data_IF_637140002790
#
_entry.id   IF_637140002790
#
_cell.length_a   1.000
_cell.length_b   1.000
_cell.length_c   1.000
_cell.angle_alpha   90.00
_cell.angle_beta   90.00
_cell.angle_gamma   90.00
#
_symmetry.space_group_name_H-M   'P 1'
#
loop_
_entity.id
_entity.type
_entity.pdbx_description
1 polymer ?
#
# COMPACT_ATOMS: atom_id res chain seq x y z
N UNK A 1 -8.55 44.88 -2.13
CA UNK A 1 -7.55 43.51 -2.38
C UNK A 1 -8.61 42.43 -3.04
N UNK A 2 -9.61 42.38 -3.92
CA UNK A 2 -9.92 41.23 -4.69
C UNK A 2 -9.18 39.66 -4.59
N UNK A 3 -8.79 39.02 -4.06
CA UNK A 3 -8.53 38.16 -3.67
C UNK A 3 -10.04 36.85 -4.86
N UNK A 4 -9.34 36.73 -6.39
CA UNK A 4 -10.11 36.38 -6.87
C UNK A 4 -10.77 35.01 -7.39
N UNK A 5 -12.16 35.17 -7.93
CA UNK A 5 -12.95 33.71 -7.71
C UNK A 5 -11.79 32.41 -7.89
N UNK A 6 -10.80 32.07 -8.71
CA UNK A 6 -9.78 31.34 -8.83
C UNK A 6 -9.51 30.55 -7.49
N UNK A 7 -9.62 31.44 -6.33
CA UNK A 7 -9.20 30.84 -5.00
C UNK A 7 -10.51 29.67 -5.06
N UNK A 8 -11.68 29.54 -5.16
CA UNK A 8 -12.85 28.85 -4.65
C UNK A 8 -12.38 27.41 -5.03
N UNK A 9 -11.99 27.35 -6.52
CA UNK A 9 -11.32 26.19 -7.19
C UNK A 9 -10.54 25.34 -6.37
N UNK A 10 -9.31 25.93 -6.09
CA UNK A 10 -8.05 25.29 -5.18
C UNK A 10 -8.77 25.14 -3.88
N UNK A 11 -9.86 25.26 -3.06
CA UNK A 11 -10.43 24.87 -2.05
C UNK A 11 -11.20 23.52 -2.63
N UNK A 12 -11.25 23.55 -3.62
CA UNK A 12 -12.67 22.14 -3.95
C UNK A 12 -11.50 21.07 -3.71
N UNK A 13 -12.87 20.09 -2.66
CA UNK A 13 -12.44 18.89 -2.24
C UNK A 13 -12.28 17.85 -3.81
N UNK A 14 -11.30 16.63 -3.88
CA UNK A 14 -10.95 16.42 -5.05
C UNK A 14 -12.22 15.61 -5.84
N UNK A 15 -12.77 15.39 -6.78
CA UNK A 15 -13.89 15.01 -7.23
C UNK A 15 -14.22 13.24 -6.66
N UNK A 16 -13.47 12.82 -6.30
CA UNK A 16 -13.63 11.47 -5.74
C UNK A 16 -14.95 11.18 -4.45
N UNK A 17 -13.94 12.67 -3.25
CA UNK A 17 -14.12 12.61 -2.63
C UNK A 17 -15.36 13.15 -2.13
N UNK A 18 -15.35 14.12 -2.92
CA UNK A 18 -17.33 14.96 -3.44
C UNK A 18 -18.45 13.49 -3.60
N UNK A 19 -17.87 12.94 -4.47
CA UNK A 19 -18.71 12.12 -4.95
C UNK A 19 -19.07 10.47 -4.02
N UNK A 20 -17.72 10.48 -2.51
CA UNK A 20 -18.04 9.62 -1.92
C UNK A 20 -19.01 10.24 -0.55
N UNK A 21 -18.91 11.20 -0.45
CA UNK A 21 -19.83 12.20 0.63
C UNK A 21 -21.30 11.93 -0.12
N UNK A 22 -21.23 12.64 -1.40
CA UNK A 22 -22.75 12.77 -1.79
C UNK A 22 -23.21 10.84 -2.07
N UNK A 23 -22.45 10.27 -2.43
CA UNK A 23 -23.01 8.65 -2.91
C UNK A 23 -23.10 7.54 -1.74
N UNK A 24 -22.10 8.13 -0.64
CA UNK A 24 -21.86 7.27 0.37
C UNK A 24 -20.86 6.09 0.11
N UNK A 25 -21.15 5.20 1.35
CA UNK A 25 -20.39 3.87 0.84
C UNK A 25 -21.29 2.72 0.44
N UNK A 26 -20.95 2.04 -0.58
CA UNK A 26 -21.54 0.87 -0.94
C UNK A 26 -22.23 0.30 -0.19
N UNK A 27 -23.93 -0.49 -0.46
CA UNK A 27 -24.29 -0.80 0.25
C UNK A 27 -23.87 -2.39 0.85
N UNK A 28 -23.37 -3.22 -0.49
CA UNK A 28 -22.58 -4.29 0.18
C UNK A 28 -21.57 -4.21 1.21
N UNK A 29 -20.65 -3.23 1.83
CA UNK A 29 -19.90 -3.29 2.31
C UNK A 29 -20.50 -2.30 3.40
N UNK A 30 -21.45 -2.02 3.39
CA UNK A 30 -22.75 -1.80 5.08
C UNK A 30 -22.94 -2.76 5.37
N UNK A 31 -23.15 -3.76 4.47
CA UNK A 31 -23.92 -4.90 4.90
C UNK A 31 -22.53 -5.89 6.04
N UNK A 32 -21.60 -5.90 4.86
CA UNK A 32 -20.05 -6.94 5.27
C UNK A 32 -19.62 -6.19 7.01
N UNK A 33 -19.74 -4.72 6.60
CA UNK A 33 -18.86 -4.27 8.07
C UNK A 33 -19.98 -3.17 8.94
N UNK A 34 -20.93 -3.30 8.69
CA UNK A 34 -21.74 -2.25 9.25
C UNK A 34 -21.51 -1.02 9.47
N UNK A 35 -21.67 -0.52 10.53
CA UNK A 35 -21.17 0.94 10.94
C UNK A 35 -19.64 1.36 10.67
N UNK A 36 -18.81 0.11 10.63
CA UNK A 36 -17.55 0.42 10.80
C UNK A 36 -16.92 1.21 9.24
N UNK A 37 -18.17 0.40 8.12
CA UNK A 37 -17.95 0.86 6.90
C UNK A 37 -18.02 2.96 6.63
N UNK A 38 -18.31 2.95 7.17
CA UNK A 38 -18.33 4.53 7.48
C UNK A 38 -17.15 5.76 7.67
N UNK A 39 -17.20 5.03 9.03
CA UNK A 39 -15.73 5.72 9.65
C UNK A 39 -14.63 5.80 8.45
N UNK A 40 -13.71 5.02 8.15
CA UNK A 40 -12.52 4.91 6.51
C UNK A 40 -13.12 6.02 5.86
N UNK A 41 -14.13 5.93 5.21
CA UNK A 41 -15.16 7.11 4.30
C UNK A 41 -14.67 8.62 4.95
N UNK A 42 -15.04 9.20 5.93
CA UNK A 42 -15.08 10.05 7.11
C UNK A 42 -13.72 10.41 7.05
N UNK A 43 -12.46 9.51 7.29
CA UNK A 43 -11.70 10.25 7.62
C UNK A 43 -10.69 10.50 6.40
N UNK A 44 -11.20 9.66 5.38
CA UNK A 44 -10.54 10.25 4.07
C UNK A 44 -10.93 11.37 3.43
N UNK A 45 -12.28 11.93 3.52
CA UNK A 45 -12.94 13.22 3.35
C UNK A 45 -12.36 14.12 3.84
N UNK A 46 -12.05 13.88 5.23
CA UNK A 46 -11.91 15.27 6.13
C UNK A 46 -10.37 15.71 6.02
N UNK A 47 -9.43 13.92 5.63
CA UNK A 47 -7.84 13.75 5.21
C UNK A 47 -7.78 15.02 3.86
N UNK A 48 -8.58 14.53 2.93
CA UNK A 48 -8.85 15.36 1.98
C UNK A 48 -8.93 16.69 1.79
N UNK A 49 -9.63 16.84 3.05
CA UNK A 49 -10.43 18.48 3.00
C UNK A 49 -9.37 19.83 3.97
N UNK A 50 -8.92 18.84 4.64
CA UNK A 50 -7.48 19.33 5.56
C UNK A 50 -5.99 20.16 4.11
N UNK A 51 -5.56 18.67 3.78
CA UNK A 51 -4.66 19.16 2.82
C UNK A 51 -5.42 20.19 2.04
N UNK A 52 -6.52 21.06 1.36
CA UNK A 52 -7.16 21.81 0.77
C UNK A 52 -7.37 22.68 1.67
N UNK A 53 -7.01 22.83 2.95
CA UNK A 53 -6.87 23.76 4.03
C UNK A 53 -8.32 24.12 4.64
N UNK A 54 -9.52 23.74 4.15
CA UNK A 54 -10.20 23.75 4.70
C UNK A 54 -10.63 23.43 6.84
N UNK A 55 -11.51 24.23 6.90
CA UNK A 55 -11.40 23.82 8.74
C UNK A 55 -12.17 22.93 8.90
N UNK A 56 -12.55 21.98 9.82
CA UNK A 56 -13.30 20.95 10.26
C UNK A 56 -14.68 21.32 10.62
N UNK A 57 -15.08 23.01 10.75
CA UNK A 57 -16.45 23.30 10.56
C UNK A 57 -17.28 23.29 9.18
N UNK A 58 -16.31 23.42 8.29
CA UNK A 58 -16.76 23.76 6.90
C UNK A 58 -16.64 22.26 6.00
N UNK A 59 -15.99 20.82 6.60
CA UNK A 59 -15.76 19.76 6.24
C UNK A 59 -17.39 19.12 7.24
N UNK A 60 -17.34 19.35 8.12
CA UNK A 60 -18.23 18.73 9.14
C UNK A 60 -20.11 19.33 8.79
N UNK A 61 -20.04 20.52 8.05
CA UNK A 61 -21.33 21.08 7.67
C UNK A 61 -21.53 20.35 6.07
N UNK A 62 -20.43 20.28 5.34
CA UNK A 62 -20.52 19.58 3.73
C UNK A 62 -21.28 18.22 3.82
N UNK A 63 -20.62 17.29 5.06
CA UNK A 63 -20.70 15.91 5.14
C UNK A 63 -22.34 15.76 5.94
N UNK A 64 -22.59 16.74 6.79
CA UNK A 64 -23.85 17.10 7.25
C UNK A 64 -25.01 17.23 6.74
N UNK A 65 -24.56 18.14 5.70
CA UNK A 65 -25.73 18.57 4.60
C UNK A 65 -27.05 17.54 3.81
N UNK A 66 -28.20 17.55 4.24
CA UNK A 66 -28.92 16.51 3.51
C UNK A 66 -28.46 15.93 2.09
N UNK A 67 -28.49 15.99 1.76
CA UNK A 67 -28.24 15.56 0.19
C UNK A 67 -26.90 14.59 0.07
N UNK A 68 -26.09 14.54 1.64
CA UNK A 68 -24.78 14.02 2.16
C UNK A 68 -25.22 12.54 2.46
N UNK A 69 -25.14 11.53 1.38
CA UNK A 69 -25.40 9.85 1.76
C UNK A 69 -24.62 9.57 2.50
N UNK A 70 -23.20 9.88 2.59
CA UNK A 70 -22.73 9.54 4.01
C UNK A 70 -22.82 10.07 5.20
N UNK A 71 -23.35 11.36 4.92
CA UNK A 71 -23.92 11.78 6.48
C UNK A 71 -25.29 11.23 6.96
N UNK A 72 -26.08 10.93 5.75
CA UNK A 72 -26.92 9.71 6.43
C UNK A 72 -27.03 8.70 6.32
N UNK A 73 -26.22 7.87 6.15
CA UNK A 73 -25.14 6.65 6.74
C UNK A 73 -24.31 6.56 8.03
N UNK A 74 -24.50 7.79 8.30
CA UNK A 74 -23.73 8.04 10.33
C UNK A 74 -24.45 8.39 10.91
N UNK A 75 -25.64 9.43 11.01
CA UNK A 75 -26.54 9.31 11.26
C UNK A 75 -27.40 8.00 11.24
N UNK A 76 -27.75 7.30 10.58
CA UNK A 76 -28.62 5.90 10.56
C UNK A 76 -27.61 4.89 11.32
N UNK A 77 -26.21 4.72 11.43
CA UNK A 77 -25.12 4.27 11.97
C UNK A 77 -24.56 4.82 13.84
N UNK A 78 -25.19 5.85 13.90
CA UNK A 78 -24.65 6.18 15.08
C UNK A 78 -25.96 5.71 16.21
N UNK A 79 -26.24 5.70 17.74
CA UNK A 79 -27.38 5.63 18.28
C UNK A 79 -27.83 7.15 18.19
N UNK A 80 -28.31 7.06 17.32
CA UNK A 80 -29.41 8.59 16.84
C UNK A 80 -29.38 9.99 17.34
N UNK A 81 -28.47 9.99 18.40
CA UNK A 81 -27.55 11.73 18.98
C UNK A 81 -27.00 12.46 18.22
N UNK A 82 -27.42 13.67 17.99
CA UNK A 82 -26.79 14.67 17.43
C UNK A 82 -25.37 14.77 17.60
N UNK A 83 -25.21 14.80 19.48
CA UNK A 83 -24.07 14.51 19.88
C UNK A 83 -22.57 13.00 19.34
N UNK A 84 -23.54 11.71 18.94
CA UNK A 84 -22.86 10.78 18.91
C UNK A 84 -22.24 11.41 17.40
N UNK A 85 -23.12 10.93 16.68
CA UNK A 85 -22.74 12.07 15.21
C UNK A 85 -21.81 13.14 15.42
N UNK A 86 -22.03 14.02 16.09
CA UNK A 86 -20.61 14.91 16.18
C UNK A 86 -19.83 14.49 16.65
N UNK A 87 -19.74 13.77 18.07
CA UNK A 87 -18.28 13.16 18.17
C UNK A 87 -17.63 12.39 17.08
N UNK A 88 -18.22 11.69 16.47
CA UNK A 88 -17.53 10.75 15.57
C UNK A 88 -17.10 11.28 13.99
N UNK A 89 -17.89 12.44 13.90
CA UNK A 89 -17.26 13.48 12.88
C UNK A 89 -15.46 14.00 13.41
N UNK A 90 -16.10 15.03 14.97
CA UNK A 90 -14.67 15.20 15.65
C UNK A 90 -13.74 14.28 15.32
N UNK A 91 -13.86 12.53 15.61
CA UNK A 91 -12.83 11.57 15.65
C UNK A 91 -12.31 11.48 14.65
N UNK A 92 -13.17 11.62 13.42
CA UNK A 92 -12.68 11.38 12.09
C UNK A 92 -11.34 12.78 11.59
N UNK A 93 -11.78 14.31 11.82
CA UNK A 93 -11.15 14.74 11.49
C UNK A 93 -9.95 14.93 11.98
N UNK A 94 -9.80 14.18 13.45
CA UNK A 94 -8.68 14.58 14.79
C UNK A 94 -7.85 13.29 13.90
N UNK A 95 -8.36 12.16 13.36
CA UNK A 95 -7.34 11.39 12.79
C UNK A 95 -7.19 11.48 11.82
N UNK A 96 -7.54 12.17 10.97
CA UNK A 96 -7.46 12.52 9.47
C UNK A 96 -6.39 14.02 10.07
N UNK A 97 -6.20 14.60 10.41
CA UNK A 97 -4.93 15.87 10.74
C UNK A 97 -4.07 14.89 10.91
N UNK A 98 -3.94 13.75 11.97
CA UNK A 98 -2.88 13.06 12.55
C UNK A 98 -2.55 12.73 11.42
N UNK A 99 -2.87 11.79 10.61
CA UNK A 99 -2.69 11.15 9.20
C UNK A 99 -2.22 12.11 8.46
N UNK A 100 -2.73 13.18 8.04
CA UNK A 100 -2.28 14.15 6.63
C UNK A 100 -0.62 14.83 7.67
N UNK A 101 -0.61 15.07 9.17
CA UNK A 101 0.82 15.61 9.41
C UNK A 101 1.80 14.44 9.70
N UNK A 102 1.64 13.10 9.74
CA UNK A 102 2.32 12.27 9.95
C UNK A 102 2.57 11.72 8.24
N UNK A 103 1.86 11.88 7.44
CA UNK A 103 2.55 11.65 6.27
C UNK A 103 1.87 12.53 5.10
N UNK A 104 2.89 13.57 5.02
CA UNK A 104 2.66 15.17 4.15
C UNK A 104 2.11 14.56 2.76
N UNK A 105 1.68 15.11 2.33
CA UNK A 105 0.87 15.19 0.97
C UNK A 105 2.21 15.28 0.00
N UNK A 106 2.95 14.00 -0.99
CA UNK A 106 3.89 14.19 -1.69
C UNK A 106 4.08 15.48 -2.55
N UNK A 107 4.89 16.10 -2.94
CA UNK A 107 5.02 17.26 -3.45
C UNK A 107 4.84 16.92 -4.97
N UNK A 108 4.81 17.67 -6.11
CA UNK A 108 4.50 17.02 -7.55
C UNK A 108 6.13 17.22 -7.36
N UNK A 109 7.00 17.70 -7.07
CA UNK A 109 8.45 17.63 -7.23
C UNK A 109 8.99 16.23 -6.64
N UNK A 110 8.53 15.78 -5.67
CA UNK A 110 9.02 14.62 -5.11
C UNK A 110 8.21 13.58 -5.66
N UNK A 111 7.14 13.31 -6.27
CA UNK A 111 6.56 12.43 -7.08
C UNK A 111 7.58 12.49 -8.23
N UNK A 112 7.89 13.68 -8.76
CA UNK A 112 8.89 13.68 -10.36
C UNK A 112 10.06 12.62 -9.69
N UNK A 113 10.44 13.47 -8.70
CA UNK A 113 12.00 12.53 -8.75
C UNK A 113 12.24 11.49 -7.94
N UNK A 114 10.62 10.52 -7.23
CA UNK A 114 10.89 9.41 -7.15
C UNK A 114 10.77 8.95 -8.86
N UNK A 115 10.02 9.21 -9.31
CA UNK A 115 9.26 9.05 -10.74
C UNK A 115 11.33 8.47 -11.93
N UNK A 116 11.47 9.46 -11.22
CA UNK A 116 12.84 9.26 -12.30
C UNK A 116 13.74 8.46 -11.38
N UNK A 117 13.78 8.89 -10.05
CA UNK A 117 14.82 7.60 -8.91
C UNK A 117 14.79 6.02 -9.75
N UNK A 118 13.01 6.00 -9.96
CA UNK A 118 12.83 4.57 -10.54
C UNK A 118 13.22 4.06 -11.70
N UNK A 119 13.19 4.97 -12.83
CA UNK A 119 13.52 4.51 -13.69
C UNK A 119 14.50 4.80 -13.99
N UNK A 120 15.08 5.36 -13.36
CA UNK A 120 17.16 5.22 -13.54
C UNK A 120 17.50 3.96 -12.72
N UNK A 121 16.87 3.54 -12.15
CA UNK A 121 17.11 2.07 -11.12
C UNK A 121 16.50 0.63 -11.48
N UNK A 122 15.75 1.18 -12.82
CA UNK A 122 14.85 0.23 -13.69
C UNK A 122 16.20 -0.31 -14.76
N UNK A 123 16.67 1.08 -15.57
CA UNK A 123 17.95 1.09 -16.26
C UNK A 123 18.60 0.43 -15.87
N UNK A 124 18.97 0.68 -15.07
CA UNK A 124 20.31 -0.24 -14.10
C UNK A 124 20.11 -1.42 -14.31
N UNK A 125 19.58 -1.98 -13.82
CA UNK A 125 19.28 -3.35 -13.53
C UNK A 125 18.86 -4.20 -14.99
N UNK A 126 18.11 -3.36 -15.81
CA UNK A 126 18.36 -3.92 -17.31
C UNK A 126 19.63 -3.57 -17.87
N UNK A 127 20.79 -2.93 -17.85
CA UNK A 127 21.67 -2.98 -18.13
C UNK A 127 22.97 -4.28 -17.41
N UNK A 128 22.24 -4.82 -16.58
CA UNK A 128 22.84 -6.14 -15.94
C UNK A 128 22.60 -7.15 -16.95
N UNK A 129 24.14 -7.69 -16.98
CA UNK A 129 24.01 -9.18 -18.32
C UNK A 129 23.16 -10.12 -17.83
N UNK A 130 23.29 -9.87 -15.47
CA UNK A 130 22.37 -11.21 -15.09
C UNK A 130 21.26 -10.79 -14.57
N UNK A 131 20.69 -9.76 -15.17
CA UNK A 131 19.30 -9.47 -14.74
C UNK A 131 18.44 -10.83 -15.86
N UNK A 132 18.03 -11.90 -14.83
CA UNK A 132 16.81 -12.68 -15.28
C UNK A 132 15.12 -11.70 -15.85
N UNK A 133 15.82 -11.36 -16.99
CA UNK A 133 14.73 -10.98 -18.06
C UNK A 133 14.57 -11.15 -19.48
N UNK A 134 13.28 -11.67 -19.68
CA UNK A 134 13.48 -11.89 -20.95
C UNK A 134 13.22 -10.91 -21.57
N UNK A 135 13.28 -10.87 -23.77
CA UNK A 135 13.69 -9.90 -23.80
C UNK A 135 12.22 -9.33 -24.24
N UNK A 136 11.11 -9.78 -23.95
CA UNK A 136 9.69 -9.52 -24.17
C UNK A 136 9.16 -8.40 -23.09
N UNK A 137 10.05 -8.94 -21.80
CA UNK A 137 10.07 -7.89 -20.18
C UNK A 137 10.80 -6.70 -20.38
N UNK A 138 12.06 -7.00 -21.22
CA UNK A 138 13.07 -5.96 -21.26
C UNK A 138 12.51 -5.02 -21.80
N UNK A 139 11.35 -5.29 -22.90
CA UNK A 139 10.82 -4.19 -24.75
C UNK A 139 9.60 -3.25 -23.69
N UNK A 140 8.75 -4.43 -22.54
CA UNK A 140 7.83 -3.62 -22.33
C UNK A 140 8.19 -2.58 -20.99
N UNK A 141 9.46 -3.15 -20.49
CA UNK A 141 10.27 -1.92 -19.01
C UNK A 141 10.36 -0.88 -19.75
N UNK A 142 11.35 -0.80 -21.10
CA UNK A 142 11.54 0.01 -22.08
C UNK A 142 10.47 0.79 -21.90
N UNK A 143 9.16 0.41 -22.35
CA UNK A 143 8.07 1.35 -23.25
C UNK A 143 7.31 2.15 -21.54
N UNK A 144 7.50 1.16 -20.24
CA UNK A 144 7.45 1.86 -19.32
C UNK A 144 7.83 2.73 -18.56
N UNK A 145 9.38 2.53 -18.50
CA UNK A 145 10.35 4.10 -18.58
C UNK A 145 10.43 4.79 -19.22
N UNK A 146 9.99 4.72 -20.68
CA UNK A 146 9.92 6.15 -21.59
C UNK A 146 8.54 6.61 -20.76
N UNK A 147 7.52 5.93 -20.46
CA UNK A 147 5.66 7.02 -20.02
C UNK A 147 6.12 7.35 -18.69
N UNK A 148 7.38 6.94 -18.09
CA UNK A 148 8.00 7.34 -16.45
C UNK A 148 8.10 8.96 -16.82
N UNK A 149 9.46 8.99 -17.67
CA UNK A 149 10.33 9.83 -18.21
C UNK A 149 9.13 10.86 -18.47
N UNK A 150 8.36 10.93 -19.36
CA UNK A 150 7.41 11.46 -19.93
C UNK A 150 6.59 12.29 -19.07
N UNK A 151 6.05 11.66 -18.52
CA UNK A 151 4.64 11.78 -17.46
C UNK A 151 5.12 12.44 -15.65
N UNK A 152 6.68 11.89 -15.56
CA UNK A 152 7.32 12.22 -14.21
C UNK A 152 6.36 11.49 -12.94
N UNK A 153 5.92 10.13 -13.26
CA UNK A 153 4.53 9.65 -12.79
C UNK A 153 5.36 7.92 -12.58
N UNK A 154 5.39 7.24 -11.06
CA UNK A 154 5.45 5.79 -11.24
C UNK A 154 4.15 5.25 -12.13
N UNK A 155 3.51 5.89 -11.88
CA UNK A 155 2.13 4.76 -11.48
C UNK A 155 1.60 4.85 -13.18
N UNK A 156 1.06 3.78 -14.77
CA UNK A 156 0.63 3.92 -15.84
C UNK A 156 -0.33 3.36 -16.05
N UNK A 157 -1.60 3.57 -16.69
CA UNK A 157 -2.22 2.55 -17.30
C UNK A 157 -1.23 1.93 -18.39
N UNK A 158 -1.81 0.93 -18.31
CA UNK A 158 -1.55 -0.09 -19.30
C UNK A 158 -2.16 -0.66 -20.35
N UNK A 159 -3.08 0.28 -21.28
CA UNK A 159 -4.06 -0.98 -22.12
C UNK A 159 -3.50 -1.45 -23.05
N UNK A 160 -3.72 -2.83 -22.44
CA UNK A 160 -3.03 -3.91 -23.46
C UNK A 160 -2.79 -3.63 -24.95
N UNK A 161 -3.79 -3.33 -25.72
CA UNK A 161 -3.68 -3.09 -27.28
C UNK A 161 -2.63 -1.57 -27.19
N UNK A 162 -2.78 -0.65 -26.04
CA UNK A 162 -1.81 0.44 -26.71
C UNK A 162 -0.02 -0.24 -26.46
N UNK A 163 -0.29 -0.70 -25.53
CA UNK A 163 1.17 -1.62 -25.39
C UNK A 163 1.74 -2.42 -26.46
N UNK A 164 0.95 -3.72 -26.99
CA UNK A 164 1.41 -4.19 -28.10
C UNK A 164 1.69 -3.39 -29.18
N UNK A 165 1.17 -2.16 -29.56
CA UNK A 165 1.06 -1.28 -30.65
C UNK A 165 2.75 -0.59 -30.42
N UNK A 166 2.99 -0.01 -28.92
CA UNK A 166 4.28 0.44 -28.90
C UNK A 166 5.41 -0.53 -28.95
N UNK A 167 5.39 -2.02 -28.51
CA UNK A 167 5.91 -2.69 -28.32
C UNK A 167 6.65 -3.62 -29.50
N UNK A 168 5.61 -3.97 -30.39
CA UNK A 168 5.76 -4.67 -31.43
C UNK A 168 5.10 -6.28 -31.06
N UNK A 169 4.53 -5.96 -29.47
CA UNK A 169 4.39 -7.49 -29.49
C UNK A 169 2.91 -8.13 -29.41
N UNK A 170 2.91 -9.34 -29.23
CA UNK A 170 1.66 -10.66 -29.73
C UNK A 170 1.05 -10.20 -28.14
N UNK A 171 -0.20 -10.03 -28.28
CA UNK A 171 -0.72 -10.08 -26.59
C UNK A 171 -0.41 -10.95 -25.79
N UNK A 172 -0.57 -12.04 -26.17
CA UNK A 172 -0.22 -13.53 -25.49
C UNK A 172 1.59 -12.96 -24.52
N UNK A 173 2.59 -12.37 -25.14
CA UNK A 173 3.49 -12.01 -25.08
C UNK A 173 3.70 -11.14 -24.10
N UNK A 174 2.76 -9.67 -24.36
CA UNK A 174 2.47 -9.19 -23.51
C UNK A 174 1.93 -9.03 -22.18
N UNK A 175 0.46 -10.37 -22.04
CA UNK A 175 0.37 -10.65 -21.16
C UNK A 175 1.31 -11.39 -19.87
N UNK A 176 1.93 -12.38 -20.76
CA UNK A 176 3.04 -13.37 -19.96
C UNK A 176 4.02 -12.30 -19.34
N UNK A 177 4.48 -11.59 -20.58
CA UNK A 177 6.00 -10.64 -19.83
C UNK A 177 5.27 -9.49 -18.13
N UNK A 178 4.29 -9.35 -18.70
CA UNK A 178 3.72 -8.35 -17.39
C UNK A 178 3.49 -8.65 -16.21
N UNK A 179 3.01 -10.59 -16.01
CA UNK A 179 2.82 -11.03 -15.54
C UNK A 179 4.26 -11.13 -14.45
N UNK A 180 5.32 -11.53 -15.63
CA UNK A 180 6.46 -11.73 -15.43
C UNK A 180 7.43 -10.71 -14.74
N UNK A 181 6.83 -9.45 -14.85
CA UNK A 181 7.72 -7.99 -14.26
C UNK A 181 7.12 -8.27 -12.79
N UNK A 182 5.91 -8.34 -13.12
CA UNK A 182 5.01 -8.25 -11.90
C UNK A 182 5.75 -9.48 -10.67
N UNK A 183 5.79 -11.10 -11.32
CA UNK A 183 6.11 -11.95 -10.12
C UNK A 183 8.09 -11.50 -9.86
N UNK A 184 8.78 -10.88 -10.75
CA UNK A 184 9.96 -9.97 -10.00
C UNK A 184 9.95 -9.02 -9.93
N UNK A 185 9.18 -8.37 -9.39
CA UNK A 185 8.52 -7.22 -8.29
C UNK A 185 9.40 -6.32 -9.07
N UNK A 186 9.41 -5.83 -10.44
CA UNK A 186 9.90 -4.77 -11.45
C UNK A 186 8.14 -3.58 -11.59
N UNK A 187 7.14 -4.51 -11.46
CA UNK A 187 6.16 -3.56 -11.74
C UNK A 187 5.07 -3.98 -10.62
N UNK A 188 4.56 -3.20 -10.31
CA UNK A 188 3.79 -3.62 -8.91
C UNK A 188 1.85 -3.55 -9.51
N UNK A 189 1.23 -4.42 -9.42
CA UNK A 189 0.05 -4.17 -10.40
C UNK A 189 -0.91 -3.53 -9.06
N UNK A 190 -1.32 -2.59 -9.42
CA UNK A 190 -1.79 -1.25 -8.15
C UNK A 190 -3.56 -1.48 -7.94
N UNK A 191 -4.19 -1.59 -8.88
CA UNK A 191 -5.30 -1.88 -9.72
C UNK A 191 -5.71 -2.45 -10.67
N UNK A 192 -6.45 -3.34 -10.68
CA UNK A 192 -7.29 -4.20 -11.71
C UNK A 192 -8.43 -3.41 -12.41
N UNK A 193 -7.64 -3.15 -13.69
CA UNK A 193 -9.35 -2.69 -14.12
C UNK A 193 -10.24 -4.02 -14.10
N UNK A 194 -11.77 -2.87 -13.86
CA UNK A 194 -12.87 -3.64 -13.45
C UNK A 194 -13.78 -3.37 -14.87
N UNK A 195 -14.69 -4.23 -15.26
CA UNK A 195 -15.46 -3.67 -16.40
C UNK A 195 -16.64 -2.71 -16.02
N UNK A 196 -17.17 -1.91 -16.45
CA UNK A 196 -18.19 -1.27 -15.77
C UNK A 196 -19.43 -1.29 -16.57
N UNK A 197 -19.88 -2.45 -15.69
CA UNK A 197 -21.13 -3.18 -16.00
C UNK A 197 -21.46 -4.39 -17.06
N UNK A 198 -22.20 -4.91 -17.40
CA UNK A 198 -23.05 -5.81 -17.73
C UNK A 198 -22.61 -5.67 -19.06
N UNK A 199 -22.58 -4.49 -20.01
CA UNK A 199 -22.34 -4.32 -21.56
C UNK A 199 -20.89 -3.84 -21.88
N UNK A 200 -20.38 -3.22 -20.46
CA UNK A 200 -18.57 -2.91 -20.73
C UNK A 200 -18.42 -3.95 -20.82
N UNK A 201 -17.96 -4.55 -22.12
CA UNK A 201 -16.61 -5.62 -22.19
C UNK A 201 -15.56 -4.90 -22.22
N UNK A 202 -15.59 -3.58 -22.87
CA UNK A 202 -14.45 -3.02 -22.83
C UNK A 202 -13.66 -2.68 -20.91
N UNK A 203 -13.20 -3.67 -20.30
CA UNK A 203 -12.20 -3.42 -19.15
C UNK A 203 -11.67 -2.27 -18.92
N UNK A 204 -11.73 -1.12 -17.91
CA UNK A 204 -10.98 -0.21 -17.42
C UNK A 204 -9.46 -1.19 -17.82
N UNK A 205 -8.36 -0.51 -17.82
CA UNK A 205 -6.81 -1.05 -17.93
C UNK A 205 -6.68 -1.34 -16.87
N UNK A 206 -5.53 -1.82 -16.84
CA UNK A 206 -5.04 -2.22 -15.33
C UNK A 206 -4.37 -1.54 -15.15
N UNK A 207 -4.25 -0.70 -14.01
CA UNK A 207 -2.52 0.03 -13.45
C UNK A 207 -1.39 -0.27 -12.71
N UNK A 208 -0.52 -0.28 -13.38
CA UNK A 208 0.63 -0.39 -12.77
C UNK A 208 1.94 0.24 -12.33
N UNK A 209 2.79 -0.28 -11.00
CA UNK A 209 3.37 1.31 -10.77
C UNK A 209 4.82 0.53 -11.16
N UNK A 210 5.81 1.16 -11.66
CA UNK A 210 7.10 1.41 -11.45
C UNK A 210 7.89 1.04 -10.26
N UNK A 211 8.20 -0.40 -9.91
CA UNK A 211 9.03 -0.45 -8.53
C UNK A 211 10.17 -1.10 -8.93
N UNK A 212 11.00 -1.04 -8.06
CA UNK A 212 12.82 -1.62 -8.63
C UNK A 212 13.21 -2.13 -6.94
N UNK A 213 13.41 -3.25 -7.07
CA UNK A 213 14.21 -4.12 -6.00
C UNK A 213 15.14 -3.47 -5.12
N UNK A 214 16.10 -2.29 -5.64
CA UNK A 214 17.46 -2.90 -5.23
C UNK A 214 17.29 -1.33 -4.83
N UNK A 215 16.35 -0.68 -4.27
CA UNK A 215 16.49 0.95 -3.85
C UNK A 215 15.80 0.96 -2.89
N UNK A 216 16.10 0.31 -1.60
CA UNK A 216 15.59 -0.40 -0.14
C UNK A 216 14.55 -0.35 0.01
N UNK A 217 13.67 -1.05 1.24
CA UNK A 217 12.58 -0.90 1.46
C UNK A 217 11.65 0.25 1.04
N UNK A 218 12.08 0.64 0.31
CA UNK A 218 10.56 2.44 0.38
C UNK A 218 9.88 1.95 1.18
N UNK A 219 8.99 2.71 1.92
CA UNK A 219 7.88 2.52 2.66
C UNK A 219 6.67 2.40 1.22
N UNK A 220 5.88 1.50 0.97
CA UNK A 220 5.18 1.24 -0.06
C UNK A 220 4.50 2.69 0.15
N UNK A 221 4.75 3.13 -1.60
CA UNK A 221 4.47 4.21 -1.85
C UNK A 221 2.86 4.68 -1.70
N UNK A 222 2.80 5.87 -0.62
CA UNK A 222 1.78 5.78 0.20
C UNK A 222 0.34 5.34 -0.64
N UNK A 223 0.35 4.40 -0.10
CA UNK A 223 -1.23 3.77 -1.01
C UNK A 223 -1.95 4.78 -0.52
N UNK A 224 -2.72 5.78 -1.46
CA UNK A 224 -3.56 6.50 -0.87
C UNK A 224 -4.65 5.56 -0.29
N UNK A 225 -4.85 5.57 1.27
CA UNK A 225 -5.07 4.80 2.45
C UNK A 225 -6.51 4.09 2.35
N UNK A 226 -6.92 4.59 1.45
CA UNK A 226 -8.51 4.21 1.29
C UNK A 226 -8.43 3.15 -0.22
N UNK A 227 -7.16 2.64 -0.72
CA UNK A 227 -7.33 1.86 -1.86
C UNK A 227 -7.77 0.49 -0.89
N UNK A 228 -8.86 0.54 -0.40
CA UNK A 228 -9.48 -0.79 -0.21
C UNK A 228 -10.03 -1.70 -1.58
N UNK A 229 -8.73 -2.79 -1.65
CA UNK A 229 -8.93 -3.84 -2.02
C UNK A 229 -10.11 -4.68 -1.19
N UNK A 230 -11.06 -4.61 -1.94
CA UNK A 230 -11.90 -5.50 -1.15
C UNK A 230 -11.42 -6.83 -1.26
N UNK A 231 -11.96 -7.74 -0.23
CA UNK A 231 -11.69 -9.27 -0.15
C UNK A 231 -11.60 -10.22 -1.43
N UNK A 232 -10.65 -10.52 -2.35
CA UNK A 232 -10.96 -11.61 -3.48
C UNK A 232 -12.56 -12.45 -3.53
N UNK A 233 -13.54 -11.47 -4.11
CA UNK A 233 -14.78 -12.55 -4.55
C UNK A 233 -14.12 -14.11 -4.92
N UNK A 234 -14.24 -15.09 -3.90
CA UNK A 234 -14.56 -16.30 -3.99
C UNK A 234 -15.53 -16.25 -5.29
N UNK A 235 -15.11 -16.70 -6.20
CA UNK A 235 -15.82 -17.74 -7.31
C UNK A 235 -16.12 -18.91 -6.66
N UNK A 236 -17.52 -18.42 -6.57
CA UNK A 236 -18.53 -19.41 -6.62
C UNK A 236 -18.97 -19.27 -8.12
N UNK A 237 -18.45 -20.83 -8.13
CA UNK A 237 -18.53 -21.25 -10.07
C UNK A 237 -20.12 -21.75 -9.98
N UNK A 238 -21.02 -21.09 -10.66
CA UNK A 238 -22.84 -21.10 -10.98
C UNK A 238 -22.15 -22.53 -11.44
N UNK A 239 -23.11 -24.03 -11.28
CA UNK A 239 -22.77 -25.20 -12.02
C UNK A 239 -23.37 -25.36 -13.45
N UNK A 240 -22.16 -25.20 -14.28
CA UNK A 240 -22.57 -25.11 -15.77
C UNK A 240 -23.40 -26.39 -15.85
N UNK A 241 -24.62 -26.04 -16.40
CA UNK A 241 -25.55 -27.62 -16.92
C UNK A 241 -24.50 -28.15 -17.70
N UNK A 242 -24.81 -29.33 -17.36
CA UNK A 242 -24.42 -30.69 -18.29
C UNK A 242 -24.73 -30.92 -19.55
N UNK A 243 -23.52 -30.83 -20.09
CA UNK A 243 -24.07 -31.11 -22.12
C UNK A 243 -23.99 -32.41 -22.51
N UNK A 244 -24.41 -33.60 -22.27
CA UNK A 244 -24.38 -34.83 -22.23
C UNK A 244 -23.72 -35.20 -23.30
N UNK A 245 -22.77 -35.84 -23.65
CA UNK A 245 -21.98 -36.78 -24.58
C UNK A 245 -20.59 -36.61 -24.90
N UNK A 246 -19.72 -36.65 -23.84
CA UNK A 246 -18.08 -36.58 -24.02
C UNK A 246 -17.90 -37.65 -23.41
N UNK A 247 -17.12 -39.13 -23.58
CA UNK A 247 -16.34 -39.76 -22.47
C UNK A 247 -15.75 -39.43 -21.93
N UNK A 248 -15.56 -39.66 -20.59
CA UNK A 248 -14.53 -39.71 -19.39
C UNK A 248 -12.98 -39.70 -19.74
N UNK A 249 -12.26 -38.75 -19.59
CA UNK A 249 -10.87 -39.08 -19.55
C UNK A 249 -10.46 -39.31 -17.74
N UNK A 250 -10.07 -40.33 -17.90
CA UNK A 250 -9.42 -40.25 -16.28
C UNK A 250 -8.60 -39.95 -16.08
N UNK A 251 -8.43 -39.01 -15.18
CA UNK A 251 -7.54 -37.99 -14.09
C UNK A 251 -7.04 -38.28 -13.43
N UNK A 252 -5.78 -39.25 -12.96
CA UNK A 252 -5.50 -40.06 -11.92
C UNK A 252 -5.97 -39.32 -10.16
N UNK A 253 -5.91 -39.98 -9.51
CA UNK A 253 -6.03 -39.58 -7.62
C UNK A 253 -5.16 -39.13 -7.31
N UNK A 254 -5.20 -37.56 -6.59
CA UNK A 254 -4.03 -37.06 -5.65
C UNK A 254 -3.99 -37.90 -4.60
N UNK A 255 -2.64 -37.44 -4.39
CA UNK A 255 -2.02 -38.23 -3.08
C UNK A 255 -2.31 -37.69 -1.93
N UNK A 256 -2.64 -38.62 -1.32
CA UNK A 256 -3.22 -38.22 0.30
C UNK A 256 -1.87 -37.83 0.73
N UNK A 257 -1.84 -36.71 2.08
CA UNK A 257 -0.92 -36.17 2.67
C UNK A 257 -1.43 -36.60 4.12
N UNK A 258 -0.39 -37.14 5.02
CA UNK A 258 -0.88 -37.56 6.53
C UNK A 258 -0.45 -36.30 7.21
N UNK A 259 -0.95 -35.71 7.78
CA UNK A 259 -0.70 -34.80 9.59
C UNK A 259 -0.14 -35.36 10.08
N UNK A 260 1.79 -34.37 9.69
CA UNK A 260 2.63 -35.36 10.62
C UNK A 260 1.86 -35.16 12.54
N UNK A 261 1.14 -34.66 13.06
CA UNK A 261 0.83 -34.43 14.26
C UNK A 261 -0.46 -34.99 14.84
N UNK A 262 -1.26 -35.29 13.63
CA UNK A 262 -2.22 -36.32 14.39
C UNK A 262 -2.50 -37.18 13.66
N UNK A 263 -1.73 -37.96 12.67
CA UNK A 263 -1.55 -39.06 11.70
C UNK A 263 -2.93 -39.09 10.78
N UNK A 264 -3.75 -38.11 10.53
CA UNK A 264 -5.09 -38.39 9.49
C UNK A 264 -4.73 -37.55 8.18
N UNK A 265 -5.60 -38.15 7.76
CA UNK A 265 -4.67 -38.14 5.82
C UNK A 265 -6.27 -37.28 5.23
N UNK A 266 -5.57 -35.77 4.72
CA UNK A 266 -6.96 -35.20 4.03
C UNK A 266 -6.62 -34.83 2.79
N UNK A 267 -7.83 -34.53 2.16
CA UNK A 267 -8.09 -34.19 0.90
C UNK A 267 -7.42 -32.38 0.32
N UNK A 268 -6.42 -32.48 -0.27
CA UNK A 268 -5.44 -31.33 -0.34
C UNK A 268 -6.01 -30.25 -0.98
N UNK A 269 -6.18 -28.88 -0.45
CA UNK A 269 -6.31 -27.65 -1.05
C UNK A 269 -5.41 -26.68 -0.42
N UNK A 270 -4.84 -26.73 0.92
CA UNK A 270 -4.26 -25.97 1.24
C UNK A 270 -3.47 -26.23 2.05
N UNK A 271 -1.96 -26.35 2.33
CA UNK A 271 -0.58 -26.98 2.66
C UNK A 271 -0.35 -25.42 3.86
N UNK A 272 -0.93 -25.31 4.60
CA UNK A 272 -0.17 -24.57 5.79
C UNK A 272 -2.04 -24.02 6.52
N UNK A 273 -2.71 -24.57 6.77
CA UNK A 273 -3.19 -24.40 7.91
C UNK A 273 -3.26 -25.59 8.98
N UNK A 274 -3.08 -25.34 10.09
CA UNK A 274 -3.30 -26.07 11.30
C UNK A 274 -4.58 -27.06 11.49
N UNK A 275 -4.49 -27.99 11.09
CA UNK A 275 -5.70 -28.77 11.64
C UNK A 275 -6.29 -28.51 12.81
N UNK A 276 -7.59 -27.81 12.65
CA UNK A 276 -8.67 -27.36 13.39
C UNK A 276 -9.18 -28.00 14.68
N UNK A 277 -9.14 -29.67 14.26
CA UNK A 277 -9.03 -30.80 15.34
C UNK A 277 -7.91 -30.83 16.03
N UNK A 278 -6.88 -30.80 15.88
CA UNK A 278 -6.35 -30.48 16.56
C UNK A 278 -5.84 -29.15 17.74
N UNK A 279 -6.51 -28.22 17.27
CA UNK A 279 -6.58 -27.07 17.90
C UNK A 279 -7.91 -27.25 18.77
N UNK A 280 -9.17 -27.85 18.81
CA UNK A 280 -10.22 -27.97 19.28
C UNK A 280 -9.82 -29.03 20.62
N UNK A 281 -9.08 -29.80 20.19
CA UNK A 281 -8.55 -31.22 21.16
C UNK A 281 -7.54 -30.34 22.32
N UNK A 282 -6.62 -28.97 22.15
CA UNK A 282 -6.13 -28.79 22.87
C UNK A 282 -4.61 -29.52 23.24
N UNK A 283 -3.74 -30.01 22.02
CA UNK A 283 -2.93 -30.99 21.88
C UNK A 283 -1.40 -29.84 21.44
N UNK A 284 -1.61 -28.73 22.20
CA UNK A 284 -0.19 -28.14 22.26
C UNK A 284 0.51 -28.58 22.72
N UNK A 285 2.09 -28.76 22.70
CA UNK A 285 3.24 -28.67 23.77
C UNK A 285 3.03 -27.60 24.61
N UNK A 286 2.65 -28.26 26.22
CA UNK A 286 2.63 -27.04 27.31
C UNK A 286 3.73 -26.21 27.80
N UNK A 287 4.75 -26.27 26.44
CA UNK A 287 6.08 -25.53 27.11
C UNK A 287 6.54 -25.10 25.55
N UNK A 288 7.06 -23.86 25.81
CA UNK A 288 7.43 -23.11 24.75
C UNK A 288 9.23 -23.39 24.75
N UNK A 289 9.19 -23.47 23.07
CA UNK A 289 10.63 -24.31 22.83
C UNK A 289 11.84 -23.61 23.07
N UNK A 290 11.29 -22.15 23.38
CA UNK A 290 12.56 -21.21 22.99
C UNK A 290 13.01 -20.82 24.53
N UNK A 291 12.37 -21.46 25.49
CA UNK A 291 12.64 -20.66 27.25
C UNK A 291 12.11 -21.84 28.22
N UNK A 292 11.52 -22.87 27.76
CA UNK A 292 11.41 -24.38 28.36
C UNK A 292 9.89 -23.84 29.90
N UNK A 293 9.85 -22.87 29.50
CA UNK A 293 8.29 -22.48 30.39
C UNK A 293 7.08 -23.07 30.11
N UNK A 294 6.39 -23.80 31.17
CA UNK A 294 4.48 -24.24 30.72
C UNK A 294 3.98 -22.93 31.28
N UNK A 295 2.84 -23.33 29.87
CA UNK A 295 1.68 -22.14 29.33
C UNK A 295 0.51 -22.43 29.91
N UNK A 296 -0.04 -21.70 30.74
CA UNK A 296 -1.21 -21.95 31.22
C UNK A 296 -2.49 -21.42 30.51
N UNK A 297 -3.75 -22.08 29.94
CA UNK A 297 -4.28 -21.34 28.86
C UNK A 297 -4.95 -19.93 28.67
N UNK A 298 -4.87 -19.13 29.86
CA UNK A 298 -5.00 -17.66 29.87
C UNK A 298 -4.01 -16.55 28.87
N UNK A 299 -2.52 -17.74 29.22
CA UNK A 299 -1.50 -16.23 28.73
C UNK A 299 -0.65 -16.89 27.14
N UNK A 300 -1.48 -17.23 26.64
CA UNK A 300 -0.72 -18.29 25.60
C UNK A 300 -0.89 -16.84 24.50
N UNK A 301 -1.34 -16.14 24.45
CA UNK A 301 -1.53 -14.86 23.35
C UNK A 301 -0.48 -13.70 23.75
N UNK A 302 -1.03 -13.80 25.40
CA UNK A 302 -0.10 -12.00 26.02
C UNK A 302 1.03 -12.23 25.95
N UNK A 303 1.41 -13.17 26.17
CA UNK A 303 3.46 -13.17 26.69
C UNK A 303 4.36 -13.13 25.28
N UNK A 304 3.77 -13.94 24.01
CA UNK A 304 4.38 -13.66 22.67
C UNK A 304 4.46 -12.29 22.23
N UNK A 305 3.21 -11.36 22.61
CA UNK A 305 3.41 -9.95 22.08
C UNK A 305 4.55 -9.06 22.90
N UNK A 306 4.13 -9.05 23.93
CA UNK A 306 5.40 -8.71 25.48
C UNK A 306 6.62 -8.94 25.33
N UNK A 307 6.92 -10.05 24.65
CA UNK A 307 8.18 -10.19 24.26
C UNK A 307 8.74 -9.54 22.76
N UNK A 308 7.44 -9.75 21.72
CA UNK A 308 8.19 -9.18 20.62
C UNK A 308 7.86 -7.43 20.50
N UNK A 309 7.29 -6.83 22.07
CA UNK A 309 7.25 -5.33 22.16
C UNK A 309 8.37 -4.80 22.88
N UNK A 310 9.37 -6.03 23.53
CA UNK A 310 10.40 -5.74 24.37
C UNK A 310 11.93 -5.81 23.06
N UNK A 311 11.62 -6.71 22.51
CA UNK A 311 12.70 -6.82 21.56
C UNK A 311 12.84 -5.76 20.25
N UNK A 312 11.43 -5.22 19.74
CA UNK A 312 11.43 -4.15 19.27
C UNK A 312 11.96 -2.95 20.28
N UNK A 313 11.69 -2.32 21.24
CA UNK A 313 12.02 -1.52 22.40
C UNK A 313 13.83 -1.53 22.12
N UNK A 314 14.36 -2.66 22.40
CA UNK A 314 15.87 -2.67 22.65
C UNK A 314 16.51 -2.50 21.15
N UNK A 315 15.80 -3.22 20.34
CA UNK A 315 16.24 -2.70 18.95
C UNK A 315 16.67 -1.33 18.62
N UNK A 316 15.05 -0.10 19.00
CA UNK A 316 15.37 0.89 19.14
C UNK A 316 16.46 1.74 19.88
N UNK A 317 16.84 1.15 20.86
CA UNK A 317 17.44 1.95 21.54
C UNK A 317 18.75 1.61 21.14
N UNK A 318 19.31 0.00 20.78
CA UNK A 318 20.39 0.01 19.82
C UNK A 318 21.10 1.30 18.60
N UNK A 319 19.82 0.99 18.07
CA UNK A 319 19.83 2.09 16.50
C UNK A 319 20.05 4.07 17.21
N UNK A 320 19.55 4.32 18.29
CA UNK A 320 19.26 5.58 18.82
C UNK A 320 21.38 5.45 19.64
N UNK A 321 21.78 4.30 20.00
CA UNK A 321 23.08 5.03 20.57
C UNK A 321 23.82 4.33 19.56
N UNK A 322 23.77 4.00 18.54
CA UNK A 322 24.75 3.89 17.30
C UNK A 322 24.84 5.28 16.50
N UNK A 323 23.63 5.85 16.23
CA UNK A 323 23.55 7.10 15.71
C UNK A 323 24.26 8.59 16.53
N UNK A 324 23.62 8.21 17.76
CA UNK A 324 24.57 9.30 19.23
C UNK A 324 25.68 8.88 18.68
N UNK A 325 26.61 8.06 18.24
CA UNK A 325 28.03 7.51 18.74
C UNK A 325 28.77 8.58 17.09
N UNK A 326 27.69 8.28 16.09
CA UNK A 326 27.65 8.66 15.06
C UNK A 326 28.28 10.04 14.91
N UNK A 327 27.12 10.42 15.68
CA UNK A 327 27.28 12.26 16.07
C UNK A 327 28.64 13.00 16.84
N UNK A 328 28.93 12.04 17.62
CA UNK A 328 30.01 12.04 18.12
C UNK A 328 31.58 12.34 17.57
N UNK A 329 31.72 11.44 16.25
CA UNK A 329 32.78 10.85 15.77
C UNK A 329 32.56 12.17 14.74
N UNK A 330 31.52 12.40 14.17
CA UNK A 330 31.53 13.68 12.84
C UNK A 330 32.14 15.19 13.68
N UNK A 331 31.92 15.25 14.90
CA UNK A 331 32.07 16.55 15.69
C UNK A 331 33.14 17.05 16.25
N UNK A 332 34.19 15.12 16.00
CA UNK A 332 35.52 15.42 16.70
C UNK A 332 36.54 15.41 15.36
N UNK A 333 35.75 15.37 14.04
CA UNK A 333 36.51 15.43 12.96
C UNK A 333 37.03 16.69 12.82
N UNK A 334 35.37 17.26 12.86
CA UNK A 334 34.92 18.99 12.58
C UNK A 334 35.81 19.83 13.17
N UNK A 335 36.12 19.25 14.72
CA UNK A 335 36.62 19.91 15.23
C UNK A 335 38.38 20.08 14.95
N UNK A 336 38.66 19.31 14.77
CA UNK A 336 40.54 18.66 14.42
C UNK A 336 40.68 19.38 13.63
N UNK A 337 39.72 19.15 12.28
CA UNK A 337 40.18 20.48 11.05
C UNK A 337 39.94 22.04 11.43
N UNK A 338 39.28 22.10 12.42
CA UNK A 338 39.50 23.77 12.73
C UNK A 338 40.76 23.84 13.47
N UNK A 339 41.32 22.99 13.88
CA UNK A 339 43.03 23.25 14.61
C UNK A 339 44.08 23.17 13.75
N UNK A 340 43.64 22.14 12.64
CA UNK A 340 45.06 22.58 11.81
C UNK A 340 44.56 23.81 10.63
N UNK A 341 43.40 24.56 10.67
CA UNK A 341 43.36 26.31 9.60
C UNK A 341 44.16 27.27 10.42
N UNK A 342 43.98 27.06 11.73
CA UNK A 342 44.43 28.30 12.50
C UNK A 342 45.90 28.06 12.76
N UNK A 343 46.91 27.40 12.55
CA UNK A 343 48.50 27.08 12.55
C UNK A 343 49.38 28.01 11.43
N UNK A 344 48.60 28.46 9.96
CA UNK A 344 49.52 28.74 9.32
C UNK A 344 49.43 30.58 9.08
N UNK A 345 50.42 30.52 10.17
CA UNK A 345 50.14 32.13 9.72
C UNK A 345 51.51 31.81 8.71
N UNK A 346 50.51 32.40 7.14
CA UNK A 346 52.24 33.19 6.06
C UNK A 346 52.28 34.57 6.34
N UNK A 347 53.92 34.07 6.20
CA UNK A 347 54.47 35.43 6.59
C UNK A 347 54.33 36.15 5.10
N UNK A 348 54.28 37.62 5.69
CA UNK A 348 53.65 38.60 4.80
C UNK A 348 55.26 39.47 4.56
N UNK A 349 55.27 39.11 2.92
CA UNK A 349 56.91 39.56 2.16
C UNK A 349 56.77 40.97 2.08
N UNK A 350 57.41 41.86 2.83
CA UNK A 350 57.83 43.15 3.02
C UNK A 350 58.53 43.69 1.61
N UNK A 351 57.90 44.45 0.74
CA UNK A 351 58.35 45.06 -0.47
C UNK A 351 59.22 45.93 0.29
N UNK A 352 60.13 46.30 -0.28
CA UNK A 352 61.15 47.60 -0.47
C UNK A 352 61.04 48.17 -1.46
N UNK A 353 60.72 49.47 -1.39
CA UNK A 353 60.78 50.33 -2.69
C UNK A 353 62.58 50.61 -2.73
#
# INVERSE_FOLDING_TARGET
MARGADDMTDRALRSKYVDLVRDGVAPKNLTERGRKATFGPLVSSAMSAYQRGWGYPEWADFVTEPASELGRQVRLGSRSSKAAVEKTLIKAWDMAVSNADSSPAWTREQISEMARTRARGARELMGKPRADLTANERQILRHVIALTDERARCRHTLPRRAVMEATGLKERSVRTALDGLVGKGMLALVERGRPRGPRSRRSRSNIYELTVPTLSPAPPSPIPVNGYVGPPAQACGTPRTHRPGAPAQACGTPARLRCPQCGQEHDDQRPYRICLECVAAKRWPTVCAQCGRTLTAKYRTVVCLSHIYAEEKELKQQQASTQKAAAQTDSEVTQSDRAVWRGTTVPTQRRIS
#
